data_IF_992844541517
#
_entry.id   IF_992844541517
#
_cell.length_a   1.000
_cell.length_b   1.000
_cell.length_c   1.000
_cell.angle_alpha   90.00
_cell.angle_beta   90.00
_cell.angle_gamma   90.00
#
_symmetry.space_group_name_H-M   'P 1'
#
loop_
_entity.id
_entity.type
_entity.pdbx_description
1 polymer ?
#
# COMPACT_ATOMS: atom_id res chain seq x y z
N UNK A 1 -17.59 3.57 -7.17
CA UNK A 1 -16.56 2.85 -7.98
C UNK A 1 -15.91 2.30 -6.62
N UNK A 2 -15.43 1.15 -6.95
CA UNK A 2 -14.97 0.23 -6.08
C UNK A 2 -13.35 0.36 -6.58
N UNK A 3 -12.61 0.81 -5.95
CA UNK A 3 -10.97 0.92 -6.23
C UNK A 3 -10.77 -0.57 -5.67
N UNK A 4 -10.67 -1.68 -6.59
CA UNK A 4 -9.82 -2.80 -6.05
C UNK A 4 -8.72 -3.17 -5.92
N UNK A 5 -8.16 -4.07 -4.96
CA UNK A 5 -6.30 -3.95 -4.55
C UNK A 5 -5.35 -2.89 -3.97
N UNK A 6 -6.39 -2.30 -2.99
CA UNK A 6 -6.05 -1.12 -2.67
C UNK A 6 -5.05 0.36 -3.37
N UNK A 7 -6.15 0.71 -4.26
CA UNK A 7 -6.01 1.77 -4.91
C UNK A 7 -6.98 2.50 -4.36
N UNK A 8 -6.51 3.74 -4.54
CA UNK A 8 -6.75 5.22 -3.68
C UNK A 8 -7.58 5.42 -4.69
N UNK A 9 -9.04 5.86 -4.05
CA UNK A 9 -10.35 6.88 -5.06
C UNK A 9 -9.73 8.01 -5.24
N UNK A 10 -10.58 8.73 -6.20
CA UNK A 10 -10.85 10.39 -6.51
C UNK A 10 -10.78 10.89 -4.95
N UNK A 11 -11.83 10.59 -4.52
CA UNK A 11 -12.44 11.19 -3.17
C UNK A 11 -11.01 10.53 -2.14
N UNK A 12 -10.35 9.98 -2.07
CA UNK A 12 -9.30 9.83 -0.80
C UNK A 12 -8.29 10.58 -1.25
N UNK A 13 -8.10 10.78 -2.80
CA UNK A 13 -6.80 11.61 -3.08
C UNK A 13 -7.38 12.74 -2.82
N UNK A 14 -8.70 13.52 -3.04
CA UNK A 14 -8.82 14.85 -2.68
C UNK A 14 -9.09 15.00 -1.17
N UNK A 15 -9.52 14.05 -0.40
CA UNK A 15 -9.44 14.44 0.81
C UNK A 15 -7.89 14.87 1.51
N UNK A 16 -6.65 13.76 0.95
CA UNK A 16 -5.27 14.12 1.26
C UNK A 16 -4.81 15.51 0.90
N UNK A 17 -5.29 15.58 -0.26
CA UNK A 17 -5.07 16.87 -0.74
C UNK A 17 -5.46 18.41 -0.07
N UNK A 18 -6.82 18.52 0.52
CA UNK A 18 -6.91 19.32 1.31
C UNK A 18 -6.58 19.25 3.29
N UNK A 19 -6.13 17.93 3.46
CA UNK A 19 -5.76 17.72 5.07
C UNK A 19 -4.62 18.61 5.13
N UNK A 20 -4.29 19.14 6.31
CA UNK A 20 -2.77 19.30 6.73
C UNK A 20 -2.35 19.07 7.87
N UNK A 21 -1.16 19.26 8.12
CA UNK A 21 -0.31 18.85 9.54
C UNK A 21 -0.15 17.38 9.74
N UNK A 22 -0.86 17.34 10.73
CA UNK A 22 -0.80 15.81 11.50
C UNK A 22 -2.12 15.31 10.73
N UNK A 23 -3.02 15.83 10.40
CA UNK A 23 -3.87 15.15 9.74
C UNK A 23 -4.18 14.34 8.38
N UNK A 24 -3.03 15.32 8.00
CA UNK A 24 -2.31 14.79 6.42
C UNK A 24 -1.51 13.75 6.49
N UNK A 25 -0.71 13.87 7.49
CA UNK A 25 0.11 12.29 8.01
C UNK A 25 -0.63 11.93 8.44
N UNK A 26 -1.51 11.51 8.97
CA UNK A 26 -2.33 10.26 9.11
C UNK A 26 -3.19 9.77 7.84
N UNK A 27 -4.00 10.61 7.37
CA UNK A 27 -4.39 10.21 6.33
C UNK A 27 -3.73 9.67 4.95
N UNK A 28 -2.49 10.23 4.58
CA UNK A 28 -1.64 9.47 4.02
C UNK A 28 -1.03 8.38 4.37
N UNK A 29 -0.47 7.76 5.67
CA UNK A 29 -0.74 6.50 6.14
C UNK A 29 -0.85 5.83 6.36
N UNK A 30 -2.26 6.09 6.35
CA UNK A 30 -3.78 4.81 6.45
C UNK A 30 -3.99 4.62 5.22
N UNK A 31 -3.80 5.38 4.13
CA UNK A 31 -4.12 5.22 2.51
C UNK A 31 -2.78 4.64 2.34
N UNK A 32 -1.74 4.58 2.03
CA UNK A 32 -0.52 4.24 1.96
C UNK A 32 -0.37 2.28 2.64
N UNK A 33 -0.87 2.10 3.84
CA UNK A 33 -0.99 0.61 3.97
C UNK A 33 -2.22 0.27 3.76
N UNK A 34 -2.85 0.31 3.06
CA UNK A 34 -4.33 -0.10 2.43
C UNK A 34 -3.71 -0.48 1.09
N UNK A 35 -3.08 0.51 0.11
CA UNK A 35 -2.47 0.41 -1.14
C UNK A 35 -1.48 -0.43 -1.24
N UNK A 36 -0.53 -0.66 -0.09
CA UNK A 36 -0.19 -1.45 0.29
C UNK A 36 0.09 -2.82 0.35
N UNK A 37 -1.14 -3.25 1.51
CA UNK A 37 -1.55 -4.82 1.08
C UNK A 37 -2.49 -4.84 -0.05
N UNK A 38 -3.31 -3.84 -0.57
CA UNK A 38 -3.57 -4.49 -2.14
C UNK A 38 -2.70 -4.69 -3.07
N UNK A 39 -1.40 -4.56 -2.98
CA UNK A 39 -0.51 -4.32 -3.65
C UNK A 39 0.11 -5.98 -3.16
N UNK A 40 0.65 -6.02 -1.64
CA UNK A 40 1.22 -7.53 -1.73
C UNK A 40 0.18 -8.67 -1.80
N UNK A 41 -1.46 -8.57 -1.70
CA UNK A 41 -2.13 -9.35 -2.28
C UNK A 41 -2.15 -9.87 -4.07
N UNK A 42 -1.91 -8.45 -5.01
CA UNK A 42 -1.39 -9.01 -6.39
C UNK A 42 0.32 -9.58 -6.41
N UNK A 43 0.67 -9.69 -5.56
CA UNK A 43 2.06 -9.85 -5.70
C UNK A 43 2.26 -11.39 -5.09
N UNK A 44 1.52 -11.68 -4.14
CA UNK A 44 1.31 -13.08 -4.25
C UNK A 44 0.84 -13.82 -4.97
N UNK A 45 0.17 -13.28 -5.37
CA UNK A 45 -0.89 -13.99 -6.74
C UNK A 45 0.32 -14.38 -7.70
N UNK A 46 0.95 -13.29 -8.46
CA UNK A 46 2.22 -13.45 -9.34
C UNK A 46 3.34 -14.50 -8.49
N UNK A 47 3.63 -14.44 -7.60
CA UNK A 47 4.72 -15.04 -6.76
C UNK A 47 4.23 -17.03 -6.68
N UNK A 48 2.72 -16.59 -6.70
CA UNK A 48 2.20 -17.83 -6.76
C UNK A 48 1.94 -18.69 -8.24
N UNK A 49 1.48 -18.21 -8.96
CA UNK A 49 0.53 -18.65 -9.92
C UNK A 49 1.45 -17.90 -11.60
N UNK A 50 2.54 -17.43 -11.16
CA UNK A 50 3.04 -16.91 -12.64
C UNK A 50 4.79 -17.50 -12.85
N UNK A 51 4.72 -17.44 -14.55
CA UNK A 51 5.04 -18.40 -15.37
C UNK A 51 6.49 -17.47 -16.03
N UNK A 52 6.57 -15.90 -15.66
CA UNK A 52 7.68 -15.32 -15.97
C UNK A 52 8.71 -15.38 -14.67
N UNK A 53 9.85 -15.50 -14.85
CA UNK A 53 10.91 -15.87 -13.44
C UNK A 53 10.96 -14.34 -13.19
N UNK A 54 11.25 -13.21 -14.01
CA UNK A 54 12.07 -12.46 -13.86
C UNK A 54 10.83 -11.42 -12.92
N UNK A 55 9.00 -11.71 -13.56
CA UNK A 55 8.12 -11.60 -12.47
C UNK A 55 7.61 -11.82 -11.18
N UNK A 56 7.77 -13.13 -11.15
CA UNK A 56 8.20 -13.66 -9.96
C UNK A 56 9.05 -13.31 -8.77
N UNK A 57 10.21 -13.15 -9.70
CA UNK A 57 11.43 -12.55 -8.53
C UNK A 57 10.81 -11.12 -7.94
N UNK A 58 10.80 -10.41 -8.67
CA UNK A 58 9.83 -9.14 -8.60
C UNK A 58 8.81 -9.10 -7.47
N UNK A 59 7.95 -9.80 -8.06
CA UNK A 59 6.61 -9.80 -6.82
C UNK A 59 7.17 -10.66 -5.49
N UNK A 60 7.74 -11.34 -5.03
CA UNK A 60 8.52 -11.65 -3.92
C UNK A 60 9.63 -10.56 -3.34
N UNK A 61 10.27 -9.66 -4.25
CA UNK A 61 10.18 -8.31 -3.65
C UNK A 61 9.99 -7.38 -2.92
N UNK A 62 8.90 -7.45 -3.99
CA UNK A 62 7.78 -6.07 -3.71
C UNK A 62 6.77 -6.79 -2.40
N UNK A 63 6.32 -8.11 -2.38
CA UNK A 63 6.17 -8.82 -0.90
C UNK A 63 6.61 -8.31 0.47
N UNK A 64 8.35 -8.61 0.25
CA UNK A 64 9.15 -8.54 1.57
C UNK A 64 9.21 -6.58 1.57
N UNK A 65 9.59 -5.97 0.72
CA UNK A 65 9.53 -4.64 0.69
C UNK A 65 8.29 -3.76 1.56
N UNK A 66 7.01 -4.08 0.55
CA UNK A 66 5.67 -3.31 1.15
C UNK A 66 5.76 -4.04 2.61
N UNK A 67 5.82 -4.77 2.81
CA UNK A 67 5.62 -5.64 4.33
C UNK A 67 6.47 -4.94 5.45
N UNK A 68 7.80 -4.29 5.22
CA UNK A 68 8.37 -3.88 6.10
C UNK A 68 7.91 -2.22 5.88
N UNK A 69 7.40 -1.95 5.30
CA UNK A 69 7.17 -0.50 4.65
C UNK A 69 5.61 -0.51 5.46
N UNK A 70 5.22 -1.08 6.04
CA UNK A 70 3.61 -1.71 6.19
C UNK A 70 3.99 -0.94 7.52
N UNK A 71 4.84 -2.13 8.22
CA UNK A 71 5.57 -2.13 9.52
C UNK A 71 5.92 -0.33 10.10
N UNK A 72 6.79 0.11 9.34
CA UNK A 72 7.25 1.52 9.36
C UNK A 72 5.98 2.59 9.92
N UNK A 73 5.21 2.23 8.64
CA UNK A 73 4.01 2.92 9.00
C UNK A 73 2.99 3.14 9.65
N UNK A 74 2.89 1.75 10.34
CA UNK A 74 2.16 1.38 11.40
C UNK A 74 2.84 2.41 13.06
N UNK A 75 3.86 1.79 12.76
CA UNK A 75 4.80 2.31 13.88
C UNK A 75 5.04 4.39 13.92
N UNK A 76 4.87 4.65 12.79
CA UNK A 76 4.62 6.01 12.54
C UNK A 76 3.19 6.77 12.79
N UNK A 77 2.07 5.62 12.87
CA UNK A 77 0.91 6.29 13.16
C UNK A 77 0.69 6.42 14.36
N UNK A 78 1.19 5.43 14.84
CA UNK A 78 0.98 4.87 16.69
C UNK A 78 1.93 6.34 17.12
N UNK A 79 2.71 7.28 16.39
CA UNK A 79 3.63 8.23 17.09
C UNK A 79 2.91 9.69 17.15
N UNK A 80 1.92 9.66 15.96
CA UNK A 80 1.19 11.14 15.58
C UNK A 80 0.12 11.45 16.52
#
# INVERSE_FOLDING_TARGET
MDHGGGMMSEDDMQSLKQATGTDAARLFLQQMIEHHRGAIDMALEEATNGQNSDAVALANTIIEAQTSEIATMEELLATL
#
